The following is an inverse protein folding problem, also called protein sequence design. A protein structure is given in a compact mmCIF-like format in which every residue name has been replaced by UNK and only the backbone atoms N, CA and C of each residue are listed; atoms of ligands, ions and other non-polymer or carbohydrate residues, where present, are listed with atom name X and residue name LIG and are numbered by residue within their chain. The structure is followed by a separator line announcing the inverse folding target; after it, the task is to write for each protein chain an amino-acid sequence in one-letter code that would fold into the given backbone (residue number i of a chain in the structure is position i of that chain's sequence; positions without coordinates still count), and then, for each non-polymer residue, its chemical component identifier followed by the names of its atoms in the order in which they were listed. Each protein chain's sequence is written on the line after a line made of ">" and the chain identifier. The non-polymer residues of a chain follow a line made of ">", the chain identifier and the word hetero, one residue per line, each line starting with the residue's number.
data_IF_580114824300
#
_entry.id   IF_580114824300
#
_cell.length_a   1.000
_cell.length_b   1.000
_cell.length_c   1.000
_cell.angle_alpha   90.00
_cell.angle_beta   90.00
_cell.angle_gamma   90.00
#
_symmetry.space_group_name_H-M   'P 1'
#
loop_
_entity.id
_entity.type
_entity.pdbx_description
1 polymer ?
#
# COMPACT_ATOMS: atom_id res chain seq x y z
N UNK A 1 6.73 -12.49 -10.14
CA UNK A 1 6.18 -11.41 -10.46
C UNK A 1 6.55 -10.16 -9.85
N UNK A 2 7.48 -9.48 -10.17
CA UNK A 2 8.11 -8.18 -9.39
C UNK A 2 7.24 -7.20 -9.46
N UNK A 3 6.66 -7.24 -8.19
CA UNK A 3 5.54 -6.44 -7.80
C UNK A 3 6.04 -4.98 -8.54
N UNK A 4 7.43 -4.43 -8.63
CA UNK A 4 7.44 -3.41 -8.65
C UNK A 4 8.81 -3.60 -9.76
N UNK A 5 7.94 -3.19 -11.07
CA UNK A 5 9.16 -3.01 -12.04
C UNK A 5 10.14 -2.10 -12.27
N UNK A 6 11.38 -2.31 -12.41
CA UNK A 6 12.51 -0.71 -12.14
C UNK A 6 12.24 -0.30 -13.43
N UNK A 7 11.64 -0.96 -14.23
CA UNK A 7 11.70 0.29 -15.72
C UNK A 7 10.84 1.30 -15.35
N UNK A 8 9.60 0.99 -14.62
CA UNK A 8 8.77 1.74 -14.22
C UNK A 8 8.49 2.88 -12.87
N UNK A 9 9.54 2.13 -11.92
CA UNK A 9 9.72 3.08 -11.06
C UNK A 9 11.53 3.58 -11.24
N UNK A 10 12.04 3.45 -11.54
CA UNK A 10 13.40 3.83 -11.76
C UNK A 10 13.52 5.71 -12.46
N UNK A 11 12.34 5.84 -12.93
CA UNK A 11 12.43 7.76 -13.21
C UNK A 11 12.69 8.44 -12.12
N UNK A 12 11.24 7.92 -10.56
CA UNK A 12 11.58 8.90 -10.04
C UNK A 12 12.66 8.21 -8.56
N UNK A 13 13.31 7.33 -8.23
CA UNK A 13 14.23 6.80 -8.23
C UNK A 13 15.55 7.74 -8.48
N UNK A 14 16.04 7.84 -9.75
CA UNK A 14 17.03 8.00 -10.10
C UNK A 14 16.75 9.53 -10.43
N UNK A 15 15.24 10.13 -10.46
CA UNK A 15 15.39 11.59 -10.15
C UNK A 15 15.92 12.43 -8.58
N UNK A 16 15.48 11.52 -7.63
CA UNK A 16 15.95 11.58 -5.91
C UNK A 16 17.45 11.61 -6.06
N UNK A 17 18.26 10.31 -6.58
CA UNK A 17 19.57 9.89 -6.54
C UNK A 17 20.24 11.17 -7.34
N UNK A 18 19.91 11.53 -8.27
CA UNK A 18 20.71 12.49 -9.56
C UNK A 18 20.18 13.96 -8.37
N UNK A 19 19.77 14.35 -7.91
CA UNK A 19 19.33 15.28 -6.72
C UNK A 19 19.75 15.44 -5.40
N UNK A 20 20.83 14.12 -5.17
CA UNK A 20 21.42 14.05 -3.41
C UNK A 20 20.55 13.63 -2.83
N UNK A 21 19.42 13.25 -3.26
CA UNK A 21 18.77 13.22 -1.60
C UNK A 21 18.65 11.75 -1.66
N UNK A 22 19.01 10.82 -0.37
CA UNK A 22 19.33 9.66 -0.12
C UNK A 22 17.59 8.76 -0.33
N UNK A 23 18.28 7.87 -0.86
CA UNK A 23 16.71 7.02 -1.18
C UNK A 23 16.84 5.69 -0.45
N UNK A 24 15.67 4.97 0.37
CA UNK A 24 16.27 4.04 1.18
C UNK A 24 15.19 2.98 0.87
N UNK A 25 15.16 1.53 0.85
CA UNK A 25 13.83 0.80 1.06
C UNK A 25 13.31 0.59 1.98
N UNK A 26 12.06 0.63 2.33
CA UNK A 26 10.85 0.98 3.56
C UNK A 26 10.18 -0.26 3.63
N UNK A 27 10.15 -1.23 2.39
CA UNK A 27 8.89 -2.35 2.67
C UNK A 27 9.62 -3.18 3.63
N UNK A 28 8.49 -4.63 4.18
CA UNK A 28 8.79 -5.79 5.01
C UNK A 28 9.73 -6.51 4.31
N UNK A 29 10.90 -7.06 5.00
CA UNK A 29 11.57 -7.85 4.05
C UNK A 29 11.04 -9.02 3.77
N UNK A 30 11.32 -9.82 2.56
CA UNK A 30 10.62 -11.11 2.44
C UNK A 30 10.52 -12.21 3.29
N UNK A 31 11.92 -12.37 4.06
CA UNK A 31 12.56 -13.41 5.16
C UNK A 31 11.66 -12.98 6.87
N UNK A 32 10.76 -11.31 6.67
CA UNK A 32 9.96 -11.49 7.87
C UNK A 32 8.37 -11.87 7.45
N UNK A 33 8.12 -11.87 6.49
CA UNK A 33 6.51 -11.90 6.33
C UNK A 33 6.27 -13.47 6.52
N UNK A 34 7.25 -14.39 6.80
CA UNK A 34 6.15 -15.70 7.66
C UNK A 34 6.00 -15.34 8.95
N UNK A 35 6.53 -14.48 9.91
CA UNK A 35 7.20 -14.09 11.08
C UNK A 35 5.45 -13.24 11.11
N UNK A 36 5.28 -12.39 10.10
CA UNK A 36 4.34 -11.40 10.52
C UNK A 36 3.03 -12.13 10.09
N UNK A 37 2.54 -13.00 9.39
CA UNK A 37 1.56 -13.60 9.21
C UNK A 37 1.16 -14.67 10.52
N UNK A 38 1.80 -14.92 11.81
CA UNK A 38 1.43 -15.71 12.91
C UNK A 38 1.53 -14.61 13.77
N UNK A 39 1.74 -13.28 13.75
CA UNK A 39 1.33 -12.40 14.89
C UNK A 39 0.30 -11.38 15.04
N UNK A 40 -0.65 -12.36 15.82
CA UNK A 40 -1.80 -11.74 16.06
C UNK A 40 -1.93 -10.76 16.56
N UNK A 41 -0.39 -10.08 17.22
CA UNK A 41 -0.75 -8.80 17.75
C UNK A 41 -0.87 -7.38 16.90
N UNK A 42 -0.79 -7.45 15.50
CA UNK A 42 -0.88 -6.79 14.91
C UNK A 42 -2.56 -7.08 14.58
N UNK A 43 -3.31 -7.75 14.92
CA UNK A 43 -4.91 -7.39 14.94
C UNK A 43 -5.41 -6.24 15.60
N UNK A 44 -4.39 -5.65 16.51
CA UNK A 44 -5.37 -4.61 17.76
C UNK A 44 -5.01 -3.53 17.08
N UNK A 45 -3.61 -3.18 15.82
CA UNK A 45 -3.17 -1.88 15.74
C UNK A 45 -4.68 -1.14 15.08
N UNK A 46 -5.29 -1.59 14.35
CA UNK A 46 -6.69 -1.13 14.00
C UNK A 46 -8.00 -1.48 14.18
N UNK A 47 -8.98 -0.13 14.29
CA UNK A 47 -10.58 -0.10 15.26
C UNK A 47 -10.79 -1.52 14.41
N UNK A 48 -12.17 -1.61 14.43
CA UNK A 48 -12.72 -3.02 14.31
C UNK A 48 -13.42 -2.79 12.73
N UNK A 49 -13.87 -1.67 12.60
CA UNK A 49 -14.44 -1.14 11.05
C UNK A 49 -13.19 -0.84 10.42
N UNK A 50 -11.88 -0.37 10.99
CA UNK A 50 -10.76 0.09 9.80
C UNK A 50 -10.29 -1.51 9.56
N UNK A 51 -10.39 -2.46 10.58
CA UNK A 51 -9.78 -3.89 10.32
C UNK A 51 -10.72 -4.40 9.31
N UNK A 52 -12.21 -4.46 9.28
CA UNK A 52 -12.67 -4.72 8.22
C UNK A 52 -12.67 -4.64 7.15
N UNK A 53 -12.89 -2.72 6.84
CA UNK A 53 -12.05 -2.60 5.36
C UNK A 53 -10.70 -3.06 4.85
N UNK A 54 -9.97 -2.99 5.78
CA UNK A 54 -8.50 -3.73 5.74
C UNK A 54 -8.76 -5.52 5.39
N UNK A 55 -9.50 -6.55 5.23
CA UNK A 55 -9.94 -7.45 5.17
C UNK A 55 -10.55 -7.48 3.97
N UNK A 56 -11.55 -6.51 3.49
CA UNK A 56 -12.22 -6.52 2.40
C UNK A 56 -11.09 -5.77 1.41
N UNK A 57 -10.57 -4.74 1.19
CA UNK A 57 -8.96 -4.38 0.45
C UNK A 57 -8.51 -5.39 0.63
N UNK A 58 -7.96 -6.76 1.02
CA UNK A 58 -6.86 -8.06 0.74
C UNK A 58 -7.44 -8.60 0.03
N UNK A 59 -8.57 -9.02 0.76
CA UNK A 59 -9.69 -10.36 -0.45
C UNK A 59 -9.39 -9.59 -1.86
N UNK A 60 -10.38 -8.35 -1.94
CA UNK A 60 -10.36 -7.70 -3.68
C UNK A 60 -8.92 -7.84 -4.20
N UNK A 61 -7.72 -7.33 -3.69
CA UNK A 61 -6.74 -7.68 -4.29
C UNK A 61 -5.85 -8.81 -4.52
N UNK A 62 -6.92 -9.92 -4.21
CA UNK A 62 -6.32 -11.28 -4.28
C UNK A 62 -7.35 -11.84 -4.93
N UNK A 63 -8.56 -10.72 -5.39
CA UNK A 63 -9.43 -11.34 -6.41
C UNK A 63 -10.70 -12.19 -5.92
N UNK A 64 -11.33 -12.28 -4.77
CA UNK A 64 -11.76 -13.26 -3.57
C UNK A 64 -11.28 -14.47 -3.96
N UNK A 65 -9.92 -14.72 -4.41
CA UNK A 65 -9.31 -16.17 -4.52
C UNK A 65 -9.05 -16.76 -3.09
N UNK A 66 -8.60 -15.98 -2.30
CA UNK A 66 -7.68 -16.43 -0.77
C UNK A 66 -8.91 -17.44 0.14
N UNK A 67 -8.37 -18.77 0.14
CA UNK A 67 -8.81 -19.37 1.47
C UNK A 67 -9.21 -18.76 2.63
N UNK A 68 -10.43 -19.06 3.19
CA UNK A 68 -10.63 -18.13 4.39
C UNK A 68 -9.70 -18.34 5.56
N UNK A 69 -8.71 -19.32 5.88
CA UNK A 69 -7.78 -19.58 6.40
C UNK A 69 -6.59 -18.38 6.27
N UNK A 70 -6.44 -17.87 5.19
CA UNK A 70 -5.31 -17.18 4.54
C UNK A 70 -5.09 -15.57 4.75
N UNK A 71 -6.89 -15.43 4.66
CA UNK A 71 -7.44 -14.02 5.42
C UNK A 71 -6.43 -12.88 6.17
N UNK A 72 -6.55 -13.53 7.03
CA UNK A 72 -6.15 -13.01 8.02
C UNK A 72 -4.60 -12.70 8.32
N UNK A 73 -3.76 -13.57 8.43
CA UNK A 73 -2.24 -14.32 7.71
C UNK A 73 -2.04 -12.90 6.37
N UNK A 74 -3.10 -12.51 5.65
CA UNK A 74 -2.22 -11.86 4.65
C UNK A 74 -2.58 -10.25 4.98
N UNK A 75 -3.92 -10.09 5.98
CA UNK A 75 -4.04 -9.09 6.35
C UNK A 75 -2.71 -8.25 7.66
N UNK A 76 -1.97 -9.25 8.51
CA UNK A 76 -1.11 -9.04 9.21
C UNK A 76 0.11 -8.79 8.16
N UNK A 77 0.56 -9.48 7.36
CA UNK A 77 1.15 -9.16 6.57
C UNK A 77 1.43 -7.72 5.95
N UNK A 78 -0.11 -7.22 5.20
CA UNK A 78 0.23 -5.57 4.94
C UNK A 78 -0.22 -4.72 5.95
N UNK A 79 -0.09 -5.19 7.67
CA UNK A 79 -0.14 -4.05 8.62
C UNK A 79 1.31 -4.27 8.89
N UNK A 80 2.23 -5.23 8.93
CA UNK A 80 3.54 -5.13 9.22
C UNK A 80 4.20 -4.41 8.22
N UNK A 81 3.84 -4.16 6.66
CA UNK A 81 4.40 -3.75 5.88
C UNK A 81 4.40 -2.21 6.01
N UNK A 82 3.03 -1.70 6.50
CA UNK A 82 2.80 -0.51 6.85
C UNK A 82 4.04 -0.11 8.13
N UNK A 83 3.66 -0.72 8.96
CA UNK A 83 4.45 -0.88 10.18
C UNK A 83 6.45 -0.84 9.89
N UNK A 84 6.43 -1.43 9.32
CA UNK A 84 8.01 -1.05 8.68
C UNK A 84 8.32 -0.03 7.44
N UNK A 85 7.51 0.62 6.60
CA UNK A 85 7.62 1.86 5.77
C UNK A 85 7.29 2.95 6.66
N UNK A 86 6.11 2.85 8.05
CA UNK A 86 6.15 4.30 8.94
C UNK A 86 7.86 3.83 9.99
N UNK A 87 8.73 2.91 10.18
CA UNK A 87 9.72 3.60 11.09
C UNK A 87 10.56 3.61 10.32
N UNK A 88 10.56 3.49 8.50
CA UNK A 88 11.77 3.78 7.82
C UNK A 88 11.25 5.40 7.55
N UNK A 89 10.32 5.81 7.54
CA UNK A 89 10.22 7.35 7.58
C UNK A 89 10.59 7.38 8.95
N UNK A 90 9.93 7.76 9.79
CA UNK A 90 10.61 7.63 11.08
C UNK A 90 12.20 8.12 11.64
N UNK A 91 12.90 7.32 10.98
CA UNK A 91 14.49 6.88 10.93
C UNK A 91 15.25 7.69 10.17
N UNK A 92 14.48 8.21 8.75
CA UNK A 92 14.93 8.94 7.94
C UNK A 92 14.78 10.51 8.02
N UNK A 93 13.89 10.82 9.25
CA UNK A 93 13.62 12.19 9.64
C UNK A 93 15.14 12.96 10.03
N UNK A 94 15.07 14.22 9.73
CA UNK A 94 15.71 15.09 9.93
C UNK A 94 15.13 16.51 10.15
N UNK A 95 15.89 17.20 10.99
CA UNK A 95 14.89 18.65 10.99
C UNK A 95 15.13 19.53 9.56
N UNK A 96 14.08 20.63 9.72
CA UNK A 96 13.58 21.00 8.58
C UNK A 96 13.84 20.28 7.24
N UNK A 97 14.21 19.32 7.11
CA UNK A 97 13.63 18.48 5.89
C UNK A 97 12.51 17.57 6.41
N UNK A 98 11.84 17.44 4.10
CA UNK A 98 10.71 16.66 4.13
C UNK A 98 11.16 15.46 4.05
N UNK A 99 10.62 14.63 4.55
CA UNK A 99 10.56 12.84 3.98
C UNK A 99 9.46 12.36 3.03
N UNK A 100 9.47 12.19 2.02
CA UNK A 100 8.82 11.60 1.25
C UNK A 100 8.82 10.01 1.01
N UNK A 101 7.65 9.34 1.09
CA UNK A 101 7.30 7.97 1.10
C UNK A 101 6.19 7.83 -0.43
N UNK A 102 7.00 7.06 -1.39
CA UNK A 102 6.46 6.97 -2.61
C UNK A 102 6.26 4.97 -1.84
N UNK A 103 4.62 4.84 -2.09
CA UNK A 103 3.97 3.30 -1.72
C UNK A 103 2.86 3.38 -2.72
N UNK A 104 2.35 2.05 -2.87
CA UNK A 104 1.17 1.87 -3.16
C UNK A 104 -0.41 2.41 -2.46
N UNK A 105 -1.39 2.93 -3.17
CA UNK A 105 -2.46 3.30 -2.82
C UNK A 105 -2.94 2.61 -1.25
N UNK A 106 -2.82 1.63 -1.16
CA UNK A 106 -3.24 0.74 0.13
C UNK A 106 -2.20 1.18 1.11
N UNK A 107 -1.08 1.73 0.95
CA UNK A 107 -0.45 2.11 2.31
C UNK A 107 -0.30 3.08 2.32
N UNK A 108 -0.80 4.26 1.57
CA UNK A 108 -0.64 5.66 1.54
C UNK A 108 -1.80 5.94 2.42
N UNK A 109 -3.21 5.67 2.58
CA UNK A 109 -4.63 5.68 3.07
C UNK A 109 -4.16 6.13 4.47
N UNK A 110 -5.38 7.08 4.85
CA UNK A 110 -4.41 7.67 6.34
C UNK A 110 -5.24 6.71 7.32
N UNK A 111 -6.77 6.35 7.11
CA UNK A 111 -7.33 5.29 7.70
C UNK A 111 -7.11 3.66 8.03
N UNK A 112 -6.53 3.53 7.18
CA UNK A 112 -5.56 1.95 6.88
C UNK A 112 -4.01 1.70 6.79
N UNK A 113 -3.14 2.90 6.15
CA UNK A 113 -2.10 2.58 5.92
C UNK A 113 -0.77 3.30 7.02
N UNK A 114 0.29 3.57 6.05
CA UNK A 114 1.13 3.74 6.90
C UNK A 114 1.04 4.83 7.85
N UNK A 115 0.37 6.35 7.47
CA UNK A 115 -0.52 7.17 8.51
C UNK A 115 -0.78 6.50 9.84
N UNK A 116 -1.61 5.22 9.94
CA UNK A 116 -2.01 4.96 11.19
C UNK A 116 -0.80 4.34 12.29
N UNK A 117 0.58 4.18 11.60
CA UNK A 117 1.50 4.00 12.22
C UNK A 117 2.45 5.26 12.72
N UNK A 118 2.09 5.88 12.17
CA UNK A 118 2.73 7.53 12.75
C UNK A 118 2.35 8.03 14.34
N UNK A 119 2.92 8.30 15.03
CA UNK A 119 2.91 9.35 16.42
C UNK A 119 2.39 10.35 16.00
N UNK A 120 1.12 10.48 17.34
CA UNK A 120 0.12 12.29 16.75
C UNK A 120 1.06 13.29 16.49
N UNK A 121 1.95 13.39 17.04
CA UNK A 121 2.87 14.42 16.85
C UNK A 121 3.02 14.43 15.39
N UNK A 122 3.54 13.66 14.68
CA UNK A 122 4.03 13.50 13.41
C UNK A 122 3.04 14.05 11.99
N UNK A 123 3.40 15.24 11.26
CA UNK A 123 2.22 15.79 10.42
C UNK A 123 3.09 15.33 8.83
N UNK A 124 1.93 14.57 8.49
CA UNK A 124 1.86 14.01 7.04
C UNK A 124 0.78 14.74 6.17
N UNK A 125 1.40 14.58 5.23
CA UNK A 125 0.28 15.01 3.66
C UNK A 125 0.28 13.62 3.03
N UNK A 126 -0.86 12.90 2.41
CA UNK A 126 -1.30 12.45 1.66
C UNK A 126 -1.29 12.54 -0.20
N UNK A 127 -0.73 12.77 -0.65
CA UNK A 127 -1.24 12.89 -1.84
C UNK A 127 -0.92 11.25 -3.01
N UNK A 128 -1.95 11.54 -3.69
CA UNK A 128 -2.31 10.04 -4.80
C UNK A 128 -2.76 10.79 -6.11
N UNK A 129 -1.58 10.15 -6.77
CA UNK A 129 -1.80 9.81 -8.65
C UNK A 129 -2.92 9.13 -8.90
N UNK A 130 -3.83 9.23 -9.57
CA UNK A 130 -5.36 8.63 -9.80
C UNK A 130 -5.68 8.16 -11.08
N UNK A 131 -5.50 7.32 -11.56
CA UNK A 131 -5.90 6.76 -13.20
C UNK A 131 -6.73 6.97 -13.31
N UNK A 132 -8.16 7.78 -14.52
CA UNK A 132 -9.45 8.15 -14.20
C UNK A 132 -9.69 9.29 -13.23
N UNK A 133 -11.00 8.85 -13.02
CA UNK A 133 -12.06 9.52 -11.67
C UNK A 133 -11.58 8.79 -10.72
N UNK A 134 -11.03 9.79 -9.63
CA UNK A 134 -11.10 9.23 -8.32
C UNK A 134 -12.38 8.57 -7.64
N UNK A 135 -12.66 7.76 -7.00
CA UNK A 135 -13.65 7.38 -6.20
C UNK A 135 -13.95 8.41 -5.09
N UNK A 136 -15.00 8.69 -4.56
CA UNK A 136 -15.35 9.50 -3.52
C UNK A 136 -14.34 8.97 -2.34
N UNK A 137 -14.58 7.71 -2.12
CA UNK A 137 -13.34 6.87 -0.90
C UNK A 137 -12.51 7.65 -0.75
N UNK A 138 -11.63 7.48 -1.85
CA UNK A 138 -10.46 8.25 -1.89
C UNK A 138 -10.41 9.80 -1.83
N UNK A 139 -11.16 10.48 -2.72
CA UNK A 139 -11.26 11.76 -1.77
C UNK A 139 -10.83 11.76 -0.48
N UNK A 140 -11.74 11.24 0.56
CA UNK A 140 -11.57 11.89 2.43
C UNK A 140 -10.03 11.37 2.50
N UNK A 141 -9.19 10.38 1.91
CA UNK A 141 -8.50 9.40 2.57
C UNK A 141 -7.49 10.53 2.01
N UNK A 142 -7.14 11.38 0.96
CA UNK A 142 -6.11 12.01 0.27
C UNK A 142 -6.07 13.87 0.78
N UNK A 143 -5.11 14.19 0.90
CA UNK A 143 -4.64 16.06 0.95
C UNK A 143 -4.45 16.27 -0.26
N UNK A 144 -4.06 15.56 -1.10
CA UNK A 144 -3.79 15.80 -3.07
C UNK A 144 -4.67 14.69 -3.93
N UNK A 145 -4.78 15.40 -4.78
CA UNK A 145 -5.38 14.21 -5.97
C UNK A 145 -4.53 14.57 -7.30
N UNK A 146 -4.03 14.30 -7.98
CA UNK A 146 -3.53 14.12 -9.26
C UNK A 146 -4.14 13.08 -10.09
N UNK A 147 -5.05 14.00 -11.04
CA UNK A 147 -5.89 13.11 -12.07
C UNK A 147 -4.75 12.74 -13.14
N UNK A 148 -4.49 11.56 -13.07
CA UNK A 148 -4.12 10.66 -14.65
C UNK A 148 -4.73 10.27 -16.29
N UNK A 149 -4.83 10.27 -17.28
CA UNK A 149 -5.27 10.12 -17.76
C UNK A 149 -5.46 8.64 -17.53
N UNK A 150 -6.91 7.91 -17.80
CA UNK A 150 -7.76 6.45 -17.17
C UNK A 150 -7.01 5.64 -18.35
N UNK A 151 -6.04 4.48 -17.20
CA UNK A 151 -6.19 3.21 -18.10
C UNK A 151 -7.07 2.45 -18.94
N UNK A 152 -6.72 1.47 -19.70
CA UNK A 152 -7.61 1.33 -20.21
C UNK A 152 -7.73 -0.46 -19.40
N UNK A 153 -9.06 -0.30 -19.65
CA UNK A 153 -9.92 -1.40 -18.45
C UNK A 153 -9.10 -2.71 -18.84
N UNK A 154 -8.22 -3.57 -17.52
CA UNK A 154 -7.34 -4.46 -17.70
C UNK A 154 -7.84 -5.11 -16.31
N UNK A 155 -8.27 -6.54 -16.97
CA UNK A 155 -8.83 -7.95 -15.55
C UNK A 155 -7.09 -8.17 -14.78
N UNK A 156 -6.79 -7.72 -13.90
CA UNK A 156 -5.80 -8.05 -13.22
C UNK A 156 -5.97 -9.59 -12.81
N UNK A 157 -7.45 -10.15 -12.56
CA UNK A 157 -7.71 -11.53 -11.74
C UNK A 157 -7.45 -11.92 -12.67
N UNK A 158 -7.41 -12.31 -14.22
CA UNK A 158 -7.47 -13.47 -14.86
C UNK A 158 -6.45 -13.68 -15.12
N UNK A 159 -5.34 -13.88 -14.70
CA UNK A 159 -3.76 -14.96 -14.21
C UNK A 159 -4.40 -15.52 -13.25
N UNK A 160 -4.91 -15.25 -12.40
CA UNK A 160 -5.39 -16.38 -11.04
C UNK A 160 -6.19 -16.78 -11.14
N UNK A 161 -7.63 -16.53 -12.46
CA UNK A 161 -8.19 -17.62 -12.49
C UNK A 161 -7.88 -18.78 -13.29
N UNK A 162 -7.70 -19.85 -12.98
CA UNK A 162 -7.48 -21.35 -14.15
C UNK A 162 -7.96 -21.40 -15.54
N UNK A 163 -7.49 -21.54 -16.39
CA UNK A 163 -8.55 -21.48 -17.87
C UNK A 163 -9.42 -22.14 -17.57
N UNK A 164 -10.49 -21.29 -17.85
CA UNK A 164 -12.24 -21.63 -18.40
C UNK A 164 -12.89 -21.04 -17.28
N UNK A 165 -12.68 -19.71 -16.45
CA UNK A 165 -13.20 -19.08 -15.60
C UNK A 165 -13.49 -17.24 -15.94
N UNK A 166 -13.80 -17.48 -17.30
CA UNK A 166 -13.87 -15.75 -17.86
C UNK A 166 -15.43 -15.52 -17.09
N UNK A 167 -15.23 -13.97 -16.32
CA UNK A 167 -16.33 -14.04 -16.42
C UNK A 167 -16.61 -12.93 -16.78
N UNK A 168 -17.62 -12.24 -17.45
CA UNK A 168 -17.72 -11.21 -18.61
C UNK A 168 -18.02 -9.87 -17.93
N UNK A 169 -16.76 -8.94 -18.11
CA UNK A 169 -16.72 -7.88 -17.96
C UNK A 169 -18.06 -6.80 -17.69
N UNK A 170 -18.77 -6.80 -16.80
CA UNK A 170 -20.39 -5.65 -16.99
C UNK A 170 -19.79 -3.73 -17.24
#
# INVERSE_FOLDING_TARGET
>A
VDAWPWLRYAPVVMAAVAAGVPVRGGNLPRSRMRAAMQDAALDAHLPPAALALQREAIAEGHCGLLPPDRLMPMVRVQLARDASMARAVLDARQSGRTVLLVAGFGHVRRDLGVPTWLPAWFTSKTAIAQAGQAPSAIESEANYIHATPALAPQDYCAPLRGPGTATPVR
#
